data_IF_613188009922
#
_entry.id   IF_613188009922
#
_cell.length_a   1.000
_cell.length_b   1.000
_cell.length_c   1.000
_cell.angle_alpha   90.00
_cell.angle_beta   90.00
_cell.angle_gamma   90.00
#
_symmetry.space_group_name_H-M   'P 1'
#
loop_
_entity.id
_entity.type
_entity.pdbx_description
1 polymer ?
#
# COMPACT_ATOMS: atom_id res chain seq x y z
N UNK A 1 -33.24 0.59 -27.72
CA UNK A 1 -34.67 -0.37 -28.10
C UNK A 1 -34.49 -1.25 -29.34
N UNK A 2 -35.25 -2.08 -29.40
CA UNK A 2 -35.30 -3.21 -30.13
C UNK A 2 -36.21 -3.44 -30.62
N UNK A 3 -36.63 -4.25 -31.75
CA UNK A 3 -38.07 -4.28 -32.64
C UNK A 3 -37.38 -5.70 -33.17
N UNK A 4 -38.54 -6.94 -32.21
CA UNK A 4 -38.17 -8.15 -32.41
C UNK A 4 -38.68 -8.73 -33.99
N UNK A 5 -37.90 -9.07 -34.79
CA UNK A 5 -37.92 -9.59 -35.91
C UNK A 5 -38.75 -11.65 -36.21
N UNK A 6 -38.33 -12.13 -34.77
CA UNK A 6 -38.67 -13.67 -34.49
C UNK A 6 -39.71 -13.52 -32.89
N UNK A 7 -39.71 -14.27 -32.91
CA UNK A 7 -41.03 -14.95 -31.28
C UNK A 7 -39.78 -14.81 -30.60
N UNK A 8 -39.93 -14.78 -29.04
CA UNK A 8 -38.66 -14.72 -28.02
C UNK A 8 -39.71 -15.30 -27.06
N UNK A 9 -39.52 -16.75 -26.57
CA UNK A 9 -40.64 -17.15 -25.29
C UNK A 9 -39.40 -17.44 -23.99
N UNK A 10 -39.61 -16.95 -23.18
CA UNK A 10 -38.89 -17.38 -21.98
C UNK A 10 -39.87 -17.39 -20.82
N UNK A 11 -38.86 -17.51 -19.42
CA UNK A 11 -39.52 -17.67 -18.07
C UNK A 11 -39.71 -16.26 -17.70
N UNK A 12 -39.04 -15.07 -18.39
CA UNK A 12 -39.32 -13.70 -18.02
C UNK A 12 -40.03 -13.06 -18.90
N UNK A 13 -40.09 -13.69 -19.77
CA UNK A 13 -40.61 -12.75 -21.30
C UNK A 13 -41.12 -13.64 -22.47
N UNK A 14 -42.39 -13.10 -23.05
CA UNK A 14 -42.59 -13.75 -24.38
C UNK A 14 -42.96 -12.20 -25.17
N UNK A 15 -41.84 -12.35 -25.86
CA UNK A 15 -42.70 -11.38 -27.54
C UNK A 15 -42.29 -12.01 -28.42
N UNK A 16 -43.48 -11.42 -29.12
CA UNK A 16 -43.48 -12.10 -30.63
C UNK A 16 -43.00 -11.14 -31.73
N UNK A 17 -43.29 -11.53 -32.86
CA UNK A 17 -42.69 -10.84 -34.49
C UNK A 17 -43.11 -9.71 -33.94
N UNK A 18 -42.43 -8.20 -33.81
CA UNK A 18 -43.11 -7.15 -34.17
C UNK A 18 -42.75 -6.29 -32.58
N UNK A 19 -42.69 -7.14 -31.79
CA UNK A 19 -42.65 -6.72 -30.40
C UNK A 19 -41.29 -5.38 -30.31
N UNK A 20 -41.66 -4.82 -28.96
CA UNK A 20 -40.57 -3.65 -29.09
C UNK A 20 -39.77 -4.03 -27.55
N UNK A 21 -38.71 -4.44 -27.28
CA UNK A 21 -38.13 -4.88 -26.36
C UNK A 21 -36.92 -3.54 -25.69
N UNK A 22 -36.41 -3.44 -24.63
CA UNK A 22 -34.97 -3.16 -23.84
C UNK A 22 -34.12 -4.19 -24.02
N UNK A 23 -33.28 -4.78 -24.64
CA UNK A 23 -32.08 -5.40 -24.31
C UNK A 23 -30.82 -4.67 -23.52
N UNK A 24 -29.78 -5.26 -22.97
CA UNK A 24 -28.44 -4.60 -22.62
C UNK A 24 -27.63 -4.54 -23.84
N UNK A 25 -26.89 -3.70 -23.91
CA UNK A 25 -26.24 -3.34 -25.13
C UNK A 25 -25.20 -5.09 -25.83
N UNK A 26 -24.95 -5.90 -25.13
CA UNK A 26 -24.88 -6.76 -25.38
C UNK A 26 -25.46 -8.25 -26.29
N UNK A 27 -26.46 -8.01 -25.38
CA UNK A 27 -27.49 -9.20 -25.95
C UNK A 27 -28.34 -8.36 -27.32
N UNK A 28 -28.38 -6.93 -27.12
CA UNK A 28 -29.12 -6.10 -28.34
C UNK A 28 -28.23 -6.91 -29.55
N UNK A 29 -26.83 -6.16 -29.01
CA UNK A 29 -25.69 -6.49 -30.32
C UNK A 29 -25.68 -7.65 -31.05
N UNK A 30 -25.55 -8.68 -30.20
CA UNK A 30 -26.00 -10.61 -30.31
C UNK A 30 -27.30 -10.26 -31.20
N UNK A 31 -28.62 -10.08 -30.93
CA UNK A 31 -29.57 -10.43 -31.55
C UNK A 31 -29.51 -9.55 -32.80
N UNK A 32 -29.20 -8.78 -32.44
CA UNK A 32 -28.79 -7.78 -34.35
C UNK A 32 -28.02 -8.26 -35.34
N UNK A 33 -27.03 -8.79 -34.25
CA UNK A 33 -25.69 -9.61 -35.88
C UNK A 33 -26.43 -10.98 -36.17
N UNK A 34 -27.16 -11.24 -35.10
CA UNK A 34 -27.49 -12.59 -35.87
C UNK A 34 -28.69 -12.40 -36.18
N UNK A 35 -29.57 -11.47 -36.54
CA UNK A 35 -30.66 -10.82 -37.37
C UNK A 35 -32.16 -11.53 -36.54
N UNK A 36 -32.25 -11.67 -35.32
CA UNK A 36 -33.30 -12.20 -34.72
C UNK A 36 -33.96 -10.49 -34.71
N UNK A 37 -33.18 -9.52 -34.33
CA UNK A 37 -34.12 -8.33 -33.72
C UNK A 37 -33.72 -7.13 -34.71
N UNK A 38 -34.28 -6.07 -35.27
CA UNK A 38 -33.90 -4.70 -35.69
C UNK A 38 -33.61 -3.47 -34.72
N UNK A 39 -32.68 -2.50 -34.69
CA UNK A 39 -32.65 -1.32 -33.64
C UNK A 39 -33.75 -0.58 -34.25
N UNK A 40 -34.11 0.05 -33.43
CA UNK A 40 -35.63 0.89 -33.46
C UNK A 40 -35.27 2.53 -33.41
N UNK A 41 -33.96 2.18 -32.05
CA UNK A 41 -33.43 4.04 -31.74
C UNK A 41 -32.14 4.58 -31.86
N UNK A 42 -32.02 4.16 -33.21
CA UNK A 42 -30.22 4.61 -33.57
C UNK A 42 -29.14 3.26 -32.70
N UNK A 43 -29.95 2.40 -31.89
CA UNK A 43 -28.61 1.47 -31.46
C UNK A 43 -27.49 0.86 -32.85
N UNK A 44 -26.85 1.38 -32.79
CA UNK A 44 -25.36 0.59 -33.62
C UNK A 44 -24.62 -0.69 -32.68
N UNK A 45 -25.12 -2.11 -33.24
CA UNK A 45 -24.73 -3.53 -32.81
C UNK A 45 -23.04 -2.90 -32.60
N UNK A 46 -22.44 -3.65 -31.18
CA UNK A 46 -20.94 -3.59 -31.40
C UNK A 46 -20.66 -4.72 -32.25
N UNK A 47 -19.45 -4.21 -32.88
CA UNK A 47 -19.01 -5.68 -34.01
C UNK A 47 -18.27 -6.43 -32.66
N UNK A 48 -18.02 -8.05 -32.81
CA UNK A 48 -17.93 -8.78 -32.02
C UNK A 48 -15.84 -8.57 -31.65
N UNK A 49 -15.31 -7.79 -32.87
CA UNK A 49 -14.27 -7.04 -33.12
C UNK A 49 -13.90 -5.89 -32.17
N UNK A 50 -14.63 -5.21 -32.21
CA UNK A 50 -14.76 -3.93 -31.23
C UNK A 50 -15.09 -4.22 -29.74
N UNK A 51 -16.01 -5.30 -29.44
CA UNK A 51 -16.03 -5.77 -28.29
C UNK A 51 -15.24 -6.18 -27.20
N UNK A 52 -14.64 -7.23 -28.35
CA UNK A 52 -13.03 -7.37 -27.89
C UNK A 52 -11.38 -6.87 -27.86
N UNK A 53 -11.64 -6.06 -28.48
CA UNK A 53 -10.71 -4.96 -28.72
C UNK A 53 -11.13 -4.19 -26.99
N UNK A 54 -12.40 -3.66 -26.80
CA UNK A 54 -12.47 -3.06 -25.52
C UNK A 54 -12.14 -3.75 -24.67
N UNK A 55 -12.33 -4.69 -24.36
CA UNK A 55 -12.04 -5.96 -23.17
C UNK A 55 -10.67 -5.99 -23.14
N UNK A 56 -9.86 -5.95 -23.74
CA UNK A 56 -8.49 -6.41 -23.93
C UNK A 56 -7.76 -5.09 -23.54
N UNK A 57 -8.67 -3.72 -24.00
CA UNK A 57 -7.84 -2.73 -23.77
C UNK A 57 -8.48 -2.53 -21.68
N UNK A 58 -9.46 -2.33 -21.50
CA UNK A 58 -9.84 -2.86 -19.98
C UNK A 58 -9.21 -3.75 -19.33
N UNK A 59 -8.58 -5.14 -19.64
CA UNK A 59 -7.47 -5.70 -19.48
C UNK A 59 -6.71 -5.09 -18.98
N UNK A 60 -5.88 -4.57 -20.27
CA UNK A 60 -4.52 -3.81 -20.13
C UNK A 60 -4.45 -2.98 -19.17
N UNK A 61 -5.43 -1.97 -19.01
CA UNK A 61 -5.63 -1.16 -17.63
C UNK A 61 -5.74 -1.27 -16.44
N UNK A 62 -6.15 -2.46 -16.67
CA UNK A 62 -6.75 -3.15 -14.78
C UNK A 62 -5.25 -3.96 -14.53
N UNK A 63 -4.57 -4.20 -15.19
CA UNK A 63 -3.25 -4.79 -15.16
C UNK A 63 -2.29 -3.74 -15.17
N UNK A 64 -2.31 -2.76 -15.51
CA UNK A 64 -1.25 -1.50 -15.26
C UNK A 64 -1.61 -1.19 -13.69
N UNK A 65 -2.68 -0.47 -13.72
CA UNK A 65 -2.69 -0.37 -12.30
C UNK A 65 -2.56 -1.24 -11.38
N UNK A 66 -2.46 -2.54 -11.46
CA UNK A 66 -1.96 -3.71 -10.51
C UNK A 66 -0.80 -3.79 -10.40
N UNK A 67 0.05 -3.39 -11.34
CA UNK A 67 1.19 -3.27 -11.35
C UNK A 67 2.00 -2.11 -10.87
N UNK A 68 1.37 -0.82 -11.34
CA UNK A 68 1.88 0.65 -10.35
C UNK A 68 1.48 0.13 -9.05
N UNK A 69 0.35 -0.18 -8.65
CA UNK A 69 0.27 -0.38 -6.68
C UNK A 69 1.29 -1.68 -6.63
N UNK A 70 1.42 -2.49 -7.32
CA UNK A 70 2.45 -4.08 -6.32
C UNK A 70 3.69 -2.98 -6.26
N UNK A 71 4.86 -2.29 -7.57
CA UNK A 71 5.53 -1.87 -7.63
C UNK A 71 5.84 -0.60 -6.00
N UNK A 72 4.42 0.16 -5.95
CA UNK A 72 5.10 1.68 -5.28
C UNK A 72 4.90 0.36 -3.42
N UNK A 73 3.95 -0.44 -3.61
CA UNK A 73 4.17 -1.15 -1.59
C UNK A 73 5.55 -2.05 -1.97
N UNK A 74 5.67 -2.32 -2.84
CA UNK A 74 7.39 -2.76 -2.54
C UNK A 74 8.63 -2.00 -2.71
N UNK A 75 8.75 -0.30 -3.11
CA UNK A 75 8.90 -0.02 -2.77
C UNK A 75 9.02 0.81 -1.19
N UNK A 76 8.01 0.93 -0.76
CA UNK A 76 7.54 1.10 0.59
C UNK A 76 8.06 0.48 1.74
N UNK A 77 7.89 -1.12 1.23
CA UNK A 77 8.09 -2.17 2.02
C UNK A 77 10.02 -1.72 2.09
N UNK A 78 11.03 -1.21 1.17
CA UNK A 78 12.44 -1.81 0.96
C UNK A 78 12.99 -0.46 2.01
N UNK A 79 12.18 0.83 2.22
CA UNK A 79 12.12 1.87 2.99
C UNK A 79 12.38 1.84 4.20
N UNK A 80 11.06 1.15 4.62
CA UNK A 80 11.28 0.68 6.01
C UNK A 80 12.05 -0.38 6.59
N UNK A 81 12.39 -0.67 6.00
CA UNK A 81 13.68 -1.37 6.37
C UNK A 81 14.88 -1.16 5.97
N UNK A 82 15.25 -0.38 5.47
CA UNK A 82 16.02 0.37 5.40
C UNK A 82 16.34 1.53 6.49
N UNK A 83 15.49 2.11 7.07
CA UNK A 83 15.15 3.25 7.92
C UNK A 83 15.31 2.28 9.30
N UNK A 84 14.90 0.83 9.88
CA UNK A 84 14.71 0.41 10.89
C UNK A 84 16.37 -0.09 11.03
N UNK A 85 17.22 -0.27 9.91
CA UNK A 85 18.73 -0.65 9.90
C UNK A 85 19.19 -0.19 10.89
N UNK A 86 18.75 1.33 9.67
CA UNK A 86 20.10 2.70 10.50
C UNK A 86 19.80 3.01 12.11
N UNK A 87 18.40 3.29 12.49
CA UNK A 87 17.80 2.99 13.79
C UNK A 87 18.53 2.13 14.89
N UNK A 88 18.55 1.46 13.98
CA UNK A 88 19.41 0.07 15.35
C UNK A 88 21.01 -0.08 15.19
N UNK A 89 21.73 0.50 14.55
CA UNK A 89 23.22 1.17 13.97
C UNK A 89 23.15 2.31 15.64
N UNK A 90 22.30 3.37 14.99
CA UNK A 90 22.77 4.67 16.06
C UNK A 90 22.56 4.01 17.53
N UNK A 91 21.27 3.31 17.88
CA UNK A 91 21.01 2.89 19.15
C UNK A 91 22.60 2.11 20.09
N UNK A 92 22.76 1.23 19.45
CA UNK A 92 24.23 0.57 19.60
C UNK A 92 25.26 1.31 20.18
N UNK A 93 25.77 2.45 19.02
CA UNK A 93 27.00 3.46 19.13
C UNK A 93 26.58 4.25 20.30
N UNK A 94 25.24 4.50 21.00
CA UNK A 94 24.68 5.43 22.25
C UNK A 94 25.26 4.74 23.48
N UNK A 95 24.79 3.23 23.70
CA UNK A 95 25.07 1.84 24.98
C UNK A 95 26.40 2.15 25.34
N UNK A 96 27.30 1.92 23.65
CA UNK A 96 28.75 1.14 23.48
C UNK A 96 29.52 2.90 24.70
N UNK A 97 29.35 4.12 24.90
CA UNK A 97 29.74 5.63 25.03
C UNK A 97 29.47 4.66 26.96
N UNK A 98 27.81 4.89 27.44
CA UNK A 98 27.57 5.02 28.38
C UNK A 98 28.25 3.93 29.24
N UNK A 99 28.77 2.61 29.06
CA UNK A 99 29.49 1.89 29.61
C UNK A 99 30.93 2.43 29.65
N UNK A 100 31.55 3.13 28.37
CA UNK A 100 33.21 3.74 29.36
C UNK A 100 32.76 5.08 30.21
N UNK A 101 32.15 5.74 30.19
CA UNK A 101 31.97 6.88 31.26
C UNK A 101 31.91 5.72 32.46
N UNK A 102 31.34 5.09 32.54
CA UNK A 102 31.03 4.26 34.16
C UNK A 102 31.78 3.88 34.89
N UNK A 103 33.06 3.24 33.99
CA UNK A 103 34.34 2.48 34.34
C UNK A 103 35.49 3.57 34.83
N UNK A 104 35.48 4.83 34.65
CA UNK A 104 36.82 5.92 34.64
C UNK A 104 36.06 6.28 36.15
N UNK A 105 34.83 6.02 36.41
CA UNK A 105 34.72 6.74 38.03
C UNK A 105 34.63 5.62 39.42
N UNK A 106 35.24 4.11 38.70
CA UNK A 106 35.31 2.76 39.88
C UNK A 106 36.48 2.61 40.43
N UNK A 107 37.50 3.22 39.50
CA UNK A 107 38.80 2.69 39.85
C UNK A 107 39.43 4.00 40.83
N UNK A 108 39.21 4.86 41.20
CA UNK A 108 39.41 5.98 42.24
C UNK A 108 38.93 6.11 43.47
N UNK A 109 39.41 5.31 44.31
CA UNK A 109 38.96 5.31 45.75
C UNK A 109 40.43 4.49 46.41
N UNK A 110 41.00 4.88 47.23
CA UNK A 110 42.21 4.82 48.15
C UNK A 110 43.08 5.46 48.64
N UNK A 111 43.70 6.78 47.69
CA UNK A 111 44.84 7.64 47.69
C UNK A 111 44.31 8.85 48.46
N UNK A 112 43.20 9.36 48.66
CA UNK A 112 42.70 10.98 49.33
C UNK A 112 42.94 11.09 50.56
N UNK A 113 42.77 10.24 51.49
CA UNK A 113 41.62 9.89 53.08
C UNK A 113 43.01 10.21 53.82
N UNK A 114 44.59 10.04 53.42
CA UNK A 114 45.46 9.99 54.19
C UNK A 114 46.20 11.69 54.50
N UNK A 115 46.00 12.09 53.32
CA UNK A 115 46.50 13.74 53.21
C UNK A 115 45.79 14.75 53.11
N UNK A 116 44.33 14.66 53.58
CA UNK A 116 43.33 15.36 53.84
C UNK A 116 43.60 15.28 55.53
N UNK A 117 43.37 14.28 56.11
CA UNK A 117 43.00 13.91 57.52
C UNK A 117 44.55 15.17 58.19
N UNK A 118 45.83 14.68 57.74
CA UNK A 118 46.74 15.22 58.41
C UNK A 118 46.70 16.98 58.15
N UNK A 119 46.13 17.49 56.97
CA UNK A 119 46.08 18.94 56.47
C UNK A 119 45.21 19.51 57.93
N UNK A 120 44.05 18.73 58.11
CA UNK A 120 43.26 19.34 59.30
C UNK A 120 43.59 19.63 60.40
N UNK A 121 44.01 18.49 60.84
CA UNK A 121 44.87 18.46 62.35
C UNK A 121 45.71 19.29 62.62
N UNK A 122 46.75 19.78 61.60
CA UNK A 122 47.58 20.79 61.74
C UNK A 122 46.88 22.11 61.80
N UNK A 123 45.71 22.68 61.16
CA UNK A 123 44.78 23.51 60.98
C UNK A 123 44.03 23.76 62.30
N UNK A 124 43.32 22.77 63.00
CA UNK A 124 43.28 22.86 64.15
C UNK A 124 43.77 23.10 65.56
N UNK A 125 45.18 22.77 65.27
CA UNK A 125 45.94 23.10 66.44
C UNK A 125 46.64 24.42 66.50
N UNK A 126 46.55 25.21 65.67
CA UNK A 126 46.57 26.64 65.48
C UNK A 126 45.79 27.77 65.38
N UNK A 127 44.66 27.38 65.81
CA UNK A 127 43.46 27.91 66.29
C UNK A 127 43.03 27.77 67.41
N UNK A 128 43.58 27.24 68.29
CA UNK A 128 44.16 27.15 69.83
C UNK A 128 45.13 27.74 70.67
N UNK A 129 45.76 28.22 69.66
CA UNK A 129 47.11 28.87 70.35
C UNK A 129 47.12 30.30 69.91
#
# INVERSE_FOLDING_TARGET
MLKMKTGLSGPDYSLSPGDSHEFGEGEASRLILAGFAEATDGFEPIDPEQAERDAAEAAAAAQADADAKAKADAEAAIAAEAQAKADAEAAAAAEAKAKADADAKAVAPKAETAAQKKKRLAAEARAKS
#
